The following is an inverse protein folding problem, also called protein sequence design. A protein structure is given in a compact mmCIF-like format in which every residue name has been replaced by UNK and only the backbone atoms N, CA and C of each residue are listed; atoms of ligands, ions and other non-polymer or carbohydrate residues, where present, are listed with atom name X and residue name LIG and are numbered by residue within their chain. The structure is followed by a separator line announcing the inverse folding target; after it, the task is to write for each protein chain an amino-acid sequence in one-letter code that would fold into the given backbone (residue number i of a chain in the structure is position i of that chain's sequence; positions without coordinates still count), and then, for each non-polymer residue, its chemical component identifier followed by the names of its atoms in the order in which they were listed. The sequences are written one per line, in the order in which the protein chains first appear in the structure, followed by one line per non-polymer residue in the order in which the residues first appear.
data_IF_981250791503
#
_entry.id   IF_981250791503
#
_cell.length_a   1.000
_cell.length_b   1.000
_cell.length_c   1.000
_cell.angle_alpha   90.00
_cell.angle_beta   90.00
_cell.angle_gamma   90.00
#
_symmetry.space_group_name_H-M   'P 1'
#
loop_
_entity.id
_entity.type
_entity.pdbx_description
1 polymer ?
#
# COMPACT_ATOMS: atom_id res chain seq x y z
N UNK A 1 35.67 3.86 -12.73
CA UNK A 1 34.66 4.44 -11.71
C UNK A 1 33.69 5.58 -12.06
N UNK A 2 33.76 6.43 -12.99
CA UNK A 2 32.42 6.92 -13.67
C UNK A 2 31.15 6.36 -13.92
N UNK A 3 31.42 4.91 -14.76
CA UNK A 3 29.91 4.16 -14.59
C UNK A 3 29.41 3.64 -13.16
N UNK A 4 30.61 3.63 -12.26
CA UNK A 4 29.62 2.73 -10.94
C UNK A 4 29.30 3.98 -10.20
N UNK A 5 30.01 5.49 -10.36
CA UNK A 5 29.46 6.24 -9.33
C UNK A 5 27.64 6.77 -10.34
N UNK A 6 27.63 6.43 -11.18
CA UNK A 6 26.50 6.79 -11.69
C UNK A 6 25.24 5.66 -11.82
N UNK A 7 25.60 4.77 -11.91
CA UNK A 7 24.91 3.76 -11.27
C UNK A 7 24.35 4.12 -9.68
N UNK A 8 25.09 3.98 -9.28
CA UNK A 8 25.01 4.29 -7.83
C UNK A 8 24.39 5.66 -7.37
N UNK A 9 24.43 6.65 -7.81
CA UNK A 9 23.45 8.11 -7.83
C UNK A 9 22.39 7.91 -8.58
N UNK A 10 22.28 6.87 -9.51
CA UNK A 10 20.87 6.24 -10.04
C UNK A 10 19.93 5.15 -8.92
N UNK A 11 20.48 4.96 -8.40
CA UNK A 11 19.85 3.86 -7.51
C UNK A 11 19.28 4.44 -6.18
N UNK A 12 20.45 5.33 -5.37
CA UNK A 12 20.33 6.01 -4.60
C UNK A 12 19.45 7.41 -4.34
N UNK A 13 19.80 8.24 -5.54
CA UNK A 13 19.38 9.42 -5.65
C UNK A 13 18.35 9.54 -6.88
N UNK A 14 17.91 8.79 -7.15
CA UNK A 14 16.84 9.05 -8.25
C UNK A 14 15.61 8.46 -7.51
N UNK A 15 14.16 8.59 -7.64
CA UNK A 15 12.76 8.03 -7.33
C UNK A 15 12.94 6.37 -8.15
N UNK A 16 12.98 6.77 -9.22
CA UNK A 16 13.04 5.36 -10.02
C UNK A 16 14.42 4.17 -9.54
N UNK A 17 15.28 4.61 -9.26
CA UNK A 17 16.35 3.61 -8.78
C UNK A 17 15.73 3.66 -7.67
N UNK A 18 15.33 4.44 -6.64
CA UNK A 18 14.89 3.97 -4.98
C UNK A 18 13.60 2.94 -5.12
N UNK A 19 12.45 2.76 -6.11
CA UNK A 19 11.96 2.54 -6.30
C UNK A 19 12.51 0.47 -7.02
N UNK A 20 13.62 1.29 -7.73
CA UNK A 20 13.96 -0.46 -8.69
C UNK A 20 14.61 -1.45 -7.52
N UNK A 21 15.59 -0.28 -6.42
CA UNK A 21 16.15 -1.19 -5.49
C UNK A 21 14.97 -1.94 -4.58
N UNK A 22 13.88 -1.17 -4.37
CA UNK A 22 12.82 -1.77 -3.25
C UNK A 22 12.35 -3.15 -4.00
N UNK A 23 12.10 -2.91 -5.40
CA UNK A 23 11.36 -3.84 -5.96
C UNK A 23 12.15 -5.09 -5.91
N UNK A 24 13.35 -4.81 -6.55
CA UNK A 24 14.48 -6.10 -6.68
C UNK A 24 14.76 -7.11 -5.07
N UNK A 25 14.73 -5.99 -3.99
CA UNK A 25 14.92 -6.49 -2.63
C UNK A 25 13.98 -7.32 -2.21
N UNK A 26 12.28 -6.77 -2.65
CA UNK A 26 11.03 -7.37 -2.26
C UNK A 26 11.03 -8.91 -3.29
N UNK A 27 11.73 -8.88 -4.63
CA UNK A 27 11.69 -10.07 -5.56
C UNK A 27 12.69 -11.11 -4.97
N UNK A 28 14.00 -10.36 -3.87
CA UNK A 28 14.80 -11.37 -3.61
C UNK A 28 14.32 -12.23 -2.61
N UNK A 29 13.49 -11.33 -1.58
CA UNK A 29 12.98 -11.83 -0.38
C UNK A 29 11.84 -12.96 -0.92
N UNK A 30 10.90 -13.01 -1.82
CA UNK A 30 10.27 -13.83 -2.07
C UNK A 30 10.89 -15.05 -2.55
N UNK A 31 11.60 -14.79 -3.30
CA UNK A 31 12.55 -15.80 -3.79
C UNK A 31 13.32 -16.64 -2.83
N UNK A 32 13.54 -16.21 -2.15
CA UNK A 32 14.39 -17.00 -0.87
C UNK A 32 13.19 -17.65 -0.23
N UNK A 33 12.53 -16.32 0.44
CA UNK A 33 11.74 -17.47 1.96
C UNK A 33 10.61 -17.80 1.31
N UNK A 34 10.04 -17.72 -0.28
CA UNK A 34 8.84 -18.68 -1.09
C UNK A 34 9.36 -19.94 -0.73
N UNK A 35 10.68 -20.37 -0.77
CA UNK A 35 11.06 -21.34 -0.91
C UNK A 35 11.01 -21.93 0.33
N UNK A 36 10.52 -21.38 1.10
CA UNK A 36 10.08 -22.49 2.92
C UNK A 36 8.98 -22.16 2.51
N UNK A 37 7.95 -22.12 2.08
CA UNK A 37 6.25 -22.71 1.75
C UNK A 37 6.03 -24.08 2.05
N UNK A 38 5.13 -24.48 2.24
CA UNK A 38 4.35 -25.77 2.07
C UNK A 38 4.83 -26.46 0.82
N UNK A 39 3.95 -25.85 0.17
CA UNK A 39 4.09 -26.40 -1.39
C UNK A 39 5.80 -26.94 -1.62
N UNK A 40 6.58 -26.21 -1.57
CA UNK A 40 8.06 -26.39 -1.46
C UNK A 40 8.89 -27.53 -0.44
N UNK A 41 8.32 -27.47 0.53
CA UNK A 41 8.53 -28.28 1.58
C UNK A 41 7.94 -29.78 0.83
N UNK A 42 6.88 -30.02 1.16
CA UNK A 42 6.98 -30.99 0.36
C UNK A 42 7.44 -31.34 -0.79
N UNK A 43 8.16 -30.91 -1.63
CA UNK A 43 9.05 -31.02 -2.80
C UNK A 43 10.97 -31.36 -2.13
N UNK A 44 11.14 -31.12 -0.80
CA UNK A 44 12.12 -30.95 -0.19
C UNK A 44 13.12 -29.92 -0.58
N UNK A 45 12.30 -28.97 -1.40
CA UNK A 45 13.06 -27.81 -1.49
C UNK A 45 13.77 -27.15 -0.24
N UNK A 46 12.52 -26.73 0.56
CA UNK A 46 13.16 -25.62 2.08
C UNK A 46 14.31 -26.64 2.65
N UNK A 47 14.03 -27.94 2.31
CA UNK A 47 15.38 -28.16 3.44
C UNK A 47 17.06 -28.13 2.94
N UNK A 48 17.14 -28.18 1.10
CA UNK A 48 18.08 -27.74 0.87
C UNK A 48 18.38 -26.37 0.87
N UNK A 49 17.72 -25.33 0.89
CA UNK A 49 17.03 -23.63 1.25
C UNK A 49 17.88 -23.73 2.41
N UNK A 50 17.70 -24.60 3.33
CA UNK A 50 17.96 -24.29 5.07
C UNK A 50 19.03 -24.46 5.09
N UNK A 51 20.06 -25.52 4.51
CA UNK A 51 21.02 -26.07 4.90
C UNK A 51 21.82 -25.37 4.30
N UNK A 52 21.76 -25.10 2.92
CA UNK A 52 22.66 -23.97 1.91
C UNK A 52 22.88 -22.88 2.76
N UNK A 53 21.58 -21.86 3.10
CA UNK A 53 21.90 -20.95 3.86
C UNK A 53 21.97 -20.73 5.14
N UNK A 54 22.34 -21.93 6.11
CA UNK A 54 22.78 -22.32 7.53
C UNK A 54 21.30 -21.28 8.69
N UNK A 55 19.64 -21.28 7.68
CA UNK A 55 18.43 -21.16 8.87
C UNK A 55 18.85 -21.85 9.87
N UNK A 56 18.49 -21.20 10.43
CA UNK A 56 17.57 -21.93 12.54
C UNK A 56 16.27 -21.81 12.39
N UNK A 57 15.49 -22.54 12.25
CA UNK A 57 14.08 -22.67 11.59
C UNK A 57 13.69 -23.61 13.35
N UNK A 58 13.09 -22.89 14.41
CA UNK A 58 12.47 -24.05 15.32
C UNK A 58 10.72 -23.81 15.10
N UNK A 59 10.00 -24.90 14.90
CA UNK A 59 8.65 -24.69 14.75
C UNK A 59 7.88 -24.18 15.98
N UNK A 60 8.17 -23.76 16.94
CA UNK A 60 7.39 -23.04 18.03
C UNK A 60 7.60 -21.23 17.67
N UNK A 61 8.46 -21.28 16.93
CA UNK A 61 8.51 -19.80 16.53
C UNK A 61 8.18 -19.27 14.98
N UNK A 62 7.68 -20.06 14.68
CA UNK A 62 7.01 -20.10 13.27
C UNK A 62 5.93 -18.54 12.90
N UNK A 63 5.21 -18.66 14.00
CA UNK A 63 4.37 -17.59 13.85
C UNK A 63 5.07 -16.22 13.60
N UNK A 64 5.80 -16.23 14.71
CA UNK A 64 6.79 -14.40 14.77
C UNK A 64 7.55 -14.50 13.59
N UNK A 65 8.25 -15.63 12.59
CA UNK A 65 9.11 -15.44 11.96
C UNK A 65 7.84 -14.87 10.35
N UNK A 66 6.94 -15.47 10.20
CA UNK A 66 5.72 -14.98 9.38
C UNK A 66 5.23 -13.33 9.63
N UNK A 67 5.08 -13.30 11.06
CA UNK A 67 4.95 -11.80 11.30
C UNK A 67 5.86 -11.14 10.84
N UNK A 68 7.44 -11.21 11.45
CA UNK A 68 8.43 -10.51 10.41
C UNK A 68 8.33 -10.24 9.38
N UNK A 69 8.60 -11.65 8.51
CA UNK A 69 8.38 -11.41 7.40
C UNK A 69 7.68 -10.92 6.15
N UNK A 70 6.25 -10.80 6.68
CA UNK A 70 5.24 -10.04 6.52
C UNK A 70 5.41 -8.32 6.66
N UNK A 71 5.84 -8.10 7.45
CA UNK A 71 6.39 -6.44 7.89
C UNK A 71 7.49 -5.98 6.95
N UNK A 72 8.62 -7.19 6.79
CA UNK A 72 9.74 -6.66 6.28
C UNK A 72 9.24 -6.12 4.80
N UNK A 73 8.34 -7.25 4.01
CA UNK A 73 7.85 -7.30 2.82
C UNK A 73 6.84 -5.62 2.44
N UNK A 74 6.02 -6.01 3.13
CA UNK A 74 5.18 -4.62 3.16
C UNK A 74 5.78 -3.38 3.55
N UNK A 75 6.78 -3.08 4.15
CA UNK A 75 7.47 -1.88 4.68
C UNK A 75 8.43 -1.51 3.01
N UNK A 76 8.95 -2.51 2.86
CA UNK A 76 9.29 -1.90 1.18
C UNK A 76 8.51 -1.65 0.16
N UNK A 77 7.03 -2.17 0.21
CA UNK A 77 5.74 -1.77 -0.44
C UNK A 77 5.25 -0.31 0.44
N UNK A 78 5.37 -0.20 0.74
CA UNK A 78 5.27 1.28 1.67
C UNK A 78 6.04 2.31 1.24
N UNK A 79 7.51 1.96 1.28
CA UNK A 79 8.29 3.05 0.43
C UNK A 79 8.43 3.10 -0.65
N UNK A 80 8.09 2.34 -1.60
CA UNK A 80 7.92 2.44 -3.07
C UNK A 80 6.76 3.24 -2.91
N UNK A 81 5.32 3.48 -2.90
CA UNK A 81 4.49 4.20 -2.67
C UNK A 81 4.80 5.97 -2.20
N UNK A 82 5.89 5.58 -0.93
CA UNK A 82 6.15 6.47 -0.49
C UNK A 82 7.06 7.69 -1.22
N UNK A 83 8.01 7.00 -2.01
CA UNK A 83 8.96 7.55 -3.35
C UNK A 83 7.76 8.08 -4.42
N UNK A 84 6.56 7.04 -4.75
CA UNK A 84 5.77 7.68 -5.84
C UNK A 84 4.73 8.74 -5.75
N UNK A 85 4.66 8.50 -4.53
CA UNK A 85 3.99 10.05 -4.21
C UNK A 85 5.16 11.28 -4.01
N UNK A 86 6.32 11.36 -3.21
CA UNK A 86 7.36 12.30 -3.08
C UNK A 86 7.56 13.00 -5.05
N UNK A 87 7.42 11.59 -5.85
CA UNK A 87 7.53 11.83 -7.42
C UNK A 87 6.35 12.47 -8.25
N UNK A 88 5.11 12.67 -7.72
CA UNK A 88 4.05 12.86 -8.55
C UNK A 88 3.10 14.16 -7.65
N UNK A 89 3.45 14.40 -6.47
CA UNK A 89 2.74 15.64 -5.71
C UNK A 89 3.81 16.35 -5.56
N UNK A 90 3.30 17.81 -5.57
CA UNK A 90 4.13 18.60 -5.27
C UNK A 90 4.34 18.84 -4.03
N UNK A 91 5.65 18.98 -3.12
CA UNK A 91 6.10 18.78 -2.08
C UNK A 91 7.23 19.83 -1.45
N UNK A 92 7.48 20.44 -0.38
CA UNK A 92 8.84 21.29 0.16
C UNK A 92 9.89 20.20 0.07
N UNK A 93 10.76 20.65 -0.39
CA UNK A 93 12.11 20.20 -0.53
C UNK A 93 12.80 19.44 0.76
N UNK A 94 12.38 20.09 2.08
CA UNK A 94 12.80 19.86 2.93
C UNK A 94 11.87 18.18 3.16
N UNK A 95 10.81 18.12 3.08
CA UNK A 95 10.01 17.08 3.56
C UNK A 95 10.05 15.91 2.36
N UNK A 96 10.41 16.23 1.15
CA UNK A 96 10.91 15.44 0.40
C UNK A 96 12.17 14.97 0.82
N UNK A 97 13.07 14.97 0.93
CA UNK A 97 14.22 15.11 1.45
C UNK A 97 13.84 14.04 2.55
N UNK A 98 13.85 14.84 3.99
CA UNK A 98 13.60 13.95 5.14
C UNK A 98 12.49 12.48 5.30
N UNK A 99 11.53 12.42 4.70
CA UNK A 99 10.77 11.43 4.16
C UNK A 99 11.55 10.40 3.47
N UNK A 100 12.39 10.94 2.62
CA UNK A 100 12.70 9.89 1.47
C UNK A 100 14.35 8.95 2.41
N UNK A 101 14.79 9.97 3.43
CA UNK A 101 16.20 9.39 3.85
C UNK A 101 15.37 8.44 4.95
N UNK A 102 14.37 8.82 5.56
CA UNK A 102 13.81 8.27 6.91
C UNK A 102 13.00 7.01 6.25
N UNK A 103 12.18 6.57 5.26
CA UNK A 103 11.77 5.70 4.74
C UNK A 103 12.76 4.61 4.31
N UNK A 104 13.76 4.80 3.37
CA UNK A 104 14.70 4.25 3.22
C UNK A 104 15.60 3.55 3.74
N UNK A 105 16.13 3.96 4.83
CA UNK A 105 16.74 3.74 5.93
C UNK A 105 16.03 2.33 6.58
N UNK A 106 14.84 3.38 7.19
CA UNK A 106 13.26 2.35 7.60
C UNK A 106 13.42 1.15 6.91
N UNK A 107 12.95 1.44 5.83
CA UNK A 107 12.59 -0.50 5.25
C UNK A 107 13.90 -1.57 5.06
N UNK A 108 14.59 -0.46 4.69
CA UNK A 108 16.54 -1.44 4.47
C UNK A 108 16.84 -2.06 6.12
N UNK A 109 16.37 -1.47 6.99
CA UNK A 109 16.82 -1.89 8.24
C UNK A 109 15.57 -3.12 8.70
N UNK A 110 14.88 -3.07 8.60
CA UNK A 110 13.38 -4.16 8.53
C UNK A 110 13.80 -5.11 7.79
N UNK A 111 14.11 -5.02 6.63
CA UNK A 111 14.58 -5.87 5.74
C UNK A 111 15.12 -6.99 5.71
N UNK A 112 16.26 -5.97 6.07
CA UNK A 112 18.26 -7.35 6.17
C UNK A 112 18.01 -7.28 7.92
N UNK A 113 17.39 -6.81 8.84
CA UNK A 113 17.60 -6.90 9.78
C UNK A 113 16.76 -7.62 10.22
N UNK A 114 15.30 -7.55 10.60
CA UNK A 114 14.08 -8.86 10.34
C UNK A 114 14.11 -10.11 9.97
N UNK A 115 14.88 -9.99 8.40
CA UNK A 115 15.38 -11.63 8.24
C UNK A 115 16.48 -12.28 8.92
N UNK A 116 17.39 -11.39 9.29
CA UNK A 116 18.56 -12.03 9.91
C UNK A 116 18.25 -12.31 11.67
N UNK A 117 17.25 -11.72 12.31
CA UNK A 117 16.80 -12.00 13.12
C UNK A 117 15.75 -13.10 13.13
N UNK A 118 14.95 -13.31 12.37
CA UNK A 118 13.69 -14.16 12.49
C UNK A 118 14.11 -15.55 11.92
N UNK A 119 15.76 -15.90 10.86
CA UNK A 119 15.52 -16.95 10.21
C UNK A 119 17.38 -17.30 10.92
N UNK A 120 17.99 -16.42 11.42
CA UNK A 120 19.61 -16.95 11.49
C UNK A 120 19.75 -16.42 13.01
N UNK A 121 19.37 -16.95 14.18
CA UNK A 121 19.18 -17.57 15.11
C UNK A 121 19.06 -16.41 16.11
N UNK A 122 17.62 -15.56 16.08
CA UNK A 122 17.34 -14.74 17.19
C UNK A 122 18.47 -13.50 17.71
N UNK A 123 19.26 -13.43 16.98
CA UNK A 123 20.60 -12.01 17.43
C UNK A 123 19.57 -10.73 18.28
N UNK A 124 19.64 -10.03 19.01
CA UNK A 124 18.36 -9.98 19.88
C UNK A 124 19.25 -7.67 19.19
N UNK A 125 20.46 -7.87 18.96
CA UNK A 125 20.76 -6.77 18.06
C UNK A 125 20.05 -6.76 16.82
N UNK A 126 19.78 -7.39 16.02
CA UNK A 126 19.43 -7.43 14.84
C UNK A 126 17.70 -7.04 15.43
N UNK A 127 17.12 -7.76 16.53
CA UNK A 127 15.75 -7.27 16.34
C UNK A 127 15.46 -5.62 17.03
N UNK A 128 16.63 -4.93 17.62
CA UNK A 128 16.48 -3.89 17.96
C UNK A 128 16.81 -2.75 16.78
N UNK A 129 17.73 -3.62 15.97
CA UNK A 129 17.69 -2.59 14.16
C UNK A 129 16.57 -2.62 13.54
N UNK A 130 15.56 -3.95 13.57
CA UNK A 130 14.44 -4.13 12.92
C UNK A 130 13.58 -3.62 13.45
N UNK A 131 13.36 -3.00 14.94
CA UNK A 131 12.40 -2.12 15.62
C UNK A 131 12.73 -0.70 15.19
N UNK A 132 13.92 -0.40 15.37
CA UNK A 132 14.74 0.68 14.64
C UNK A 132 13.83 1.62 13.44
N UNK A 133 14.12 0.33 12.05
CA UNK A 133 13.44 0.24 11.41
C UNK A 133 12.22 0.63 11.36
N UNK A 134 11.44 -0.56 11.69
CA UNK A 134 9.55 0.03 11.71
C UNK A 134 9.59 1.65 12.05
N UNK A 135 10.70 2.31 13.27
CA UNK A 135 10.25 3.11 13.86
C UNK A 135 10.28 4.30 13.17
N UNK A 136 11.64 4.03 12.08
CA UNK A 136 11.69 5.65 11.21
C UNK A 136 10.86 5.27 10.22
N UNK A 137 10.14 4.85 9.83
CA UNK A 137 9.25 4.40 8.78
C UNK A 137 7.85 5.00 9.22
N UNK A 138 7.61 4.73 10.68
CA UNK A 138 6.47 5.56 11.90
C UNK A 138 6.66 6.85 10.76
N UNK A 139 7.73 7.61 11.63
CA UNK A 139 8.66 8.93 11.80
C UNK A 139 8.52 9.30 10.19
N UNK A 140 8.75 8.86 9.29
CA UNK A 140 8.70 9.17 7.97
C UNK A 140 7.14 9.44 7.43
N UNK A 141 5.86 8.29 7.95
CA UNK A 141 4.86 8.71 7.70
C UNK A 141 3.90 10.20 8.40
N UNK A 142 4.42 9.99 9.65
CA UNK A 142 3.98 11.46 10.36
C UNK A 142 4.32 12.53 9.50
N UNK A 143 6.15 12.72 9.20
CA UNK A 143 6.15 13.96 8.24
C UNK A 143 5.74 14.16 6.69
N UNK A 144 5.11 12.66 6.15
CA UNK A 144 4.79 12.52 5.07
C UNK A 144 2.78 13.48 5.01
N UNK A 145 2.07 12.88 6.35
CA UNK A 145 0.83 13.51 6.87
C UNK A 145 1.13 14.87 7.24
N UNK A 146 2.37 16.12 7.10
CA UNK A 146 2.60 17.18 7.54
C UNK A 146 2.77 17.69 5.90
N UNK A 147 3.48 17.17 5.05
CA UNK A 147 4.09 17.53 3.79
C UNK A 147 2.98 17.24 2.71
N UNK A 148 1.79 16.63 3.01
CA UNK A 148 0.61 16.27 2.39
C UNK A 148 -0.57 17.13 3.06
N UNK A 149 -0.49 17.96 3.73
CA UNK A 149 -1.62 18.79 4.63
C UNK A 149 -2.15 19.94 3.10
N UNK A 150 -3.41 19.56 2.97
CA UNK A 150 -4.07 20.14 2.14
C UNK A 150 -4.15 21.24 2.21
N UNK A 151 -4.33 22.17 3.35
CA UNK A 151 -4.85 23.74 3.68
C UNK A 151 -3.86 24.70 2.95
N UNK A 152 -2.91 24.10 3.20
CA UNK A 152 -1.15 25.04 2.37
C UNK A 152 -1.81 25.56 1.23
N UNK A 153 -1.49 27.15 1.76
CA UNK A 153 -1.84 27.86 0.45
C UNK A 153 -1.06 27.17 -0.52
N UNK A 154 0.37 27.15 -1.05
CA UNK A 154 1.17 26.55 -1.74
C UNK A 154 0.72 25.53 -2.91
N UNK A 155 -0.08 24.60 -1.87
CA UNK A 155 -1.12 23.26 -2.83
C UNK A 155 -2.43 23.66 -2.82
N UNK A 156 -3.38 24.92 -2.97
CA UNK A 156 -4.15 25.10 -3.35
C UNK A 156 -4.02 24.60 -5.04
N UNK A 157 -5.33 24.64 -5.17
CA UNK A 157 -5.61 24.64 -6.61
C UNK A 157 -5.09 25.46 -7.75
N UNK A 158 -5.95 26.51 -7.13
CA UNK A 158 -5.34 27.93 -7.83
C UNK A 158 -3.68 28.48 -8.10
N UNK A 159 -2.36 27.41 -7.03
CA UNK A 159 -1.21 27.50 -7.39
C UNK A 159 -0.39 26.22 -8.15
N UNK A 160 -1.45 25.34 -8.36
CA UNK A 160 -1.02 23.80 -9.14
C UNK A 160 -1.16 23.30 -10.44
N UNK A 161 -1.68 24.79 -11.06
CA UNK A 161 -2.13 24.38 -12.55
C UNK A 161 -0.75 24.14 -13.31
N UNK A 162 0.57 24.38 -13.13
CA UNK A 162 1.30 24.50 -13.59
C UNK A 162 2.33 22.96 -13.53
N UNK A 163 1.84 21.78 -12.76
CA UNK A 163 1.78 20.91 -12.43
C UNK A 163 1.39 19.52 -12.32
N UNK A 164 0.44 19.92 -12.85
CA UNK A 164 -0.96 18.74 -13.46
C UNK A 164 -0.70 18.16 -14.83
N UNK A 165 -0.17 18.39 -15.40
CA UNK A 165 0.11 18.26 -16.91
C UNK A 165 -0.71 19.06 -17.81
N UNK A 166 -1.43 18.75 -19.36
CA UNK A 166 -2.57 19.37 -20.12
C UNK A 166 -3.80 19.36 -19.17
N UNK A 167 -4.50 20.58 -18.74
CA UNK A 167 -5.32 20.03 -18.31
C UNK A 167 -6.09 21.98 -17.94
N UNK A 168 -7.91 22.11 -17.95
CA UNK A 168 -8.16 23.16 -17.27
C UNK A 168 -8.29 22.75 -15.72
N UNK A 169 -9.03 23.88 -15.26
CA UNK A 169 -9.27 24.39 -13.82
C UNK A 169 -10.46 23.93 -13.42
N UNK A 170 -11.15 23.89 -14.48
CA UNK A 170 -12.70 22.60 -14.77
C UNK A 170 -12.38 21.08 -14.46
N UNK A 171 -11.19 20.95 -14.76
CA UNK A 171 -10.77 19.20 -15.10
C UNK A 171 -10.91 18.37 -13.71
N UNK A 172 -10.42 18.70 -12.57
CA UNK A 172 -10.02 18.01 -11.12
C UNK A 172 -11.22 18.65 -10.04
N UNK A 173 -11.09 17.47 -9.39
CA UNK A 173 -12.26 17.75 -8.30
C UNK A 173 -11.02 18.95 -7.12
N UNK A 174 -12.11 19.70 -6.61
CA UNK A 174 -11.37 20.48 -5.89
C UNK A 174 -12.35 21.62 -5.08
N UNK A 175 -12.74 21.78 -4.06
CA UNK A 175 -13.44 22.89 -3.63
C UNK A 175 -13.79 23.99 -3.84
N UNK A 176 -14.80 24.84 -3.69
CA UNK A 176 -14.74 26.24 -4.07
C UNK A 176 -13.83 27.45 -3.71
N UNK A 177 -13.03 27.25 -2.76
CA UNK A 177 -12.06 28.25 -1.78
C UNK A 177 -10.55 27.43 -2.24
N UNK A 178 -10.49 26.83 -3.01
CA UNK A 178 -9.45 25.84 -3.91
C UNK A 178 -8.85 24.72 -3.53
N UNK A 179 -9.59 24.34 -2.13
CA UNK A 179 -8.68 23.16 -1.30
C UNK A 179 -8.93 21.45 -3.07
N UNK A 180 -7.73 21.42 -3.38
CA UNK A 180 -7.69 20.25 -4.08
C UNK A 180 -7.67 19.00 -3.74
N UNK A 181 -9.26 18.01 -3.68
CA UNK A 181 -9.78 16.80 -3.06
C UNK A 181 -8.92 15.51 -3.64
N UNK A 182 -8.09 15.57 -4.42
CA UNK A 182 -7.46 14.69 -4.71
C UNK A 182 -6.12 14.63 -4.01
N UNK A 183 -5.25 15.71 -3.54
CA UNK A 183 -4.42 15.79 -2.00
C UNK A 183 -5.59 15.55 -0.58
N UNK A 184 -6.58 15.92 -0.26
CA UNK A 184 -7.53 15.60 0.53
C UNK A 184 -7.23 14.25 0.82
N UNK A 185 -7.38 13.44 -0.33
CA UNK A 185 -7.72 11.91 -0.65
C UNK A 185 -6.02 11.27 -0.27
N UNK A 186 -4.96 11.59 -0.41
CA UNK A 186 -3.84 11.07 -0.24
C UNK A 186 -3.75 11.73 1.35
N UNK A 187 -3.73 12.67 1.97
CA UNK A 187 -3.64 13.02 3.12
C UNK A 187 -4.67 12.18 3.63
N UNK A 188 -5.96 12.15 4.13
CA UNK A 188 -6.84 11.26 4.30
C UNK A 188 -5.77 9.65 4.44
N UNK A 189 -5.73 9.08 3.42
CA UNK A 189 -4.90 8.16 3.56
C UNK A 189 -4.07 7.49 3.73
N UNK A 190 -2.46 9.07 3.89
CA UNK A 190 -1.82 8.33 4.61
C UNK A 190 -1.65 9.03 6.59
N UNK A 191 -2.80 9.89 6.81
CA UNK A 191 -3.26 10.03 8.09
C UNK A 191 -4.09 8.49 9.05
N UNK A 192 -4.54 8.05 8.52
CA UNK A 192 -5.75 6.67 8.41
C UNK A 192 -4.14 5.70 8.67
N UNK A 193 -3.04 5.77 7.76
CA UNK A 193 -2.44 4.51 7.68
C UNK A 193 -1.50 4.98 9.15
N UNK A 194 -0.88 5.95 9.56
CA UNK A 194 -0.27 6.01 10.61
C UNK A 194 -0.87 5.74 11.87
N UNK A 195 -2.51 6.17 11.83
CA UNK A 195 -3.31 5.59 13.01
C UNK A 195 -3.15 4.10 12.96
N UNK A 196 -3.62 3.09 11.80
CA UNK A 196 -3.72 2.16 11.82
C UNK A 196 -2.14 1.27 12.42
N UNK A 197 -0.97 1.69 11.54
CA UNK A 197 -0.16 1.33 12.46
C UNK A 197 0.20 1.72 13.89
N UNK A 198 -0.40 2.64 14.43
CA UNK A 198 -0.22 2.75 15.80
C UNK A 198 -1.02 1.13 16.91
N UNK A 199 -2.30 1.52 15.96
CA UNK A 199 -3.39 0.68 16.24
C UNK A 199 -2.54 -1.32 16.14
N UNK A 200 -1.91 -1.39 15.56
CA UNK A 200 -1.06 -2.50 15.47
C UNK A 200 -0.45 -2.86 16.20
N UNK A 201 0.38 -1.45 16.75
CA UNK A 201 1.39 -1.22 17.43
C UNK A 201 0.79 -1.90 18.74
N UNK A 202 -0.69 -1.18 19.51
CA UNK A 202 -0.89 -1.93 20.78
C UNK A 202 -0.78 -3.41 20.97
N UNK A 203 -1.34 -4.38 20.43
CA UNK A 203 -1.26 -5.85 20.75
C UNK A 203 0.79 -5.85 20.68
N UNK A 204 1.07 -5.61 19.58
CA UNK A 204 2.65 -5.53 20.08
C UNK A 204 4.02 -5.27 21.12
N UNK A 205 2.95 -4.44 21.67
CA UNK A 205 3.44 -3.54 23.26
C UNK A 205 3.54 -4.69 24.13
N UNK A 206 2.20 -5.69 24.18
CA UNK A 206 1.64 -6.61 25.06
C UNK A 206 2.62 -7.89 24.76
N UNK A 207 3.88 -8.35 23.54
CA UNK A 207 3.95 -9.26 23.45
C UNK A 207 4.94 -9.84 24.71
N UNK A 208 4.69 -11.05 24.83
CA UNK A 208 5.87 -11.50 26.47
C UNK A 208 4.62 -11.06 27.68
N UNK A 209 4.09 -10.33 27.70
CA UNK A 209 2.93 -9.23 28.73
C UNK A 209 1.80 -9.80 28.89
N UNK A 210 1.23 -11.21 28.68
CA UNK A 210 0.16 -12.01 28.59
C UNK A 210 -0.41 -11.52 27.11
N UNK A 211 0.15 -11.66 25.84
CA UNK A 211 0.24 -11.42 24.59
C UNK A 211 0.93 -12.64 23.87
N UNK A 212 0.62 -13.45 23.59
CA UNK A 212 1.54 -14.40 22.36
C UNK A 212 1.58 -14.48 20.55
N UNK A 213 2.48 -14.83 20.39
CA UNK A 213 1.81 -14.34 18.85
C UNK A 213 1.13 -15.99 18.42
N UNK A 214 0.19 -15.10 17.36
CA UNK A 214 -0.86 -16.47 16.98
C UNK A 214 -0.89 -16.55 14.87
N UNK A 215 -1.37 -17.43 14.69
CA UNK A 215 -1.65 -17.65 13.27
C UNK A 215 -3.34 -16.99 13.27
N UNK A 216 -3.70 -15.72 12.16
CA UNK A 216 -4.61 -15.67 11.99
C UNK A 216 -5.86 -16.31 11.32
N UNK A 217 -4.97 -17.38 10.53
CA UNK A 217 -5.82 -18.68 10.24
C UNK A 217 -5.95 -19.17 11.16
N UNK A 218 -5.74 -19.32 11.83
CA UNK A 218 -6.22 -20.32 13.64
C UNK A 218 -7.91 -19.91 13.96
N UNK A 219 -7.31 -18.53 14.38
CA UNK A 219 -8.39 -17.73 15.40
C UNK A 219 -10.01 -17.35 14.44
N UNK A 220 -9.95 -17.08 12.82
CA UNK A 220 -10.61 -16.86 12.11
C UNK A 220 -11.85 -18.12 12.68
N UNK A 221 -12.09 -19.27 12.61
CA UNK A 221 -12.70 -20.21 13.33
C UNK A 221 -13.60 -19.94 14.57
N UNK A 222 -12.86 -19.46 15.59
CA UNK A 222 -13.20 -19.10 16.77
C UNK A 222 -14.14 -18.30 16.55
N UNK A 223 -15.39 -19.15 17.55
CA UNK A 223 -16.35 -17.85 17.73
C UNK A 223 -16.11 -16.96 18.60
N UNK A 224 -15.13 -16.76 19.71
CA UNK A 224 -15.03 -15.57 20.44
C UNK A 224 -13.46 -15.55 19.83
N UNK A 225 -13.88 -14.05 20.41
CA UNK A 225 -11.78 -13.90 20.34
C UNK A 225 -11.53 -12.79 21.27
N UNK A 226 -10.18 -12.68 21.82
CA UNK A 226 -9.61 -11.33 22.61
C UNK A 226 -9.53 -10.12 21.72
N UNK A 227 -10.06 -8.92 22.63
CA UNK A 227 -9.53 -7.71 21.80
C UNK A 227 -8.26 -7.34 21.30
N UNK A 228 -7.28 -8.02 21.57
CA UNK A 228 -6.14 -8.21 21.26
C UNK A 228 -5.98 -8.81 19.82
N UNK A 229 -7.06 -10.14 20.05
CA UNK A 229 -6.58 -10.90 18.41
C UNK A 229 -7.66 -9.96 17.41
N UNK A 230 -9.07 -9.36 17.59
CA UNK A 230 -9.73 -8.03 16.97
C UNK A 230 -8.63 -7.16 16.26
N UNK A 231 -7.66 -6.80 17.12
CA UNK A 231 -7.02 -5.85 17.17
C UNK A 231 -5.86 -6.15 15.81
N UNK A 232 -5.11 -7.54 16.06
CA UNK A 232 -4.60 -7.87 14.81
C UNK A 232 -5.22 -7.88 13.50
N UNK A 233 -6.30 -8.81 13.52
CA UNK A 233 -7.46 -9.00 12.74
C UNK A 233 -7.43 -8.02 12.00
N UNK A 234 -7.99 -6.63 12.34
CA UNK A 234 -8.36 -5.34 12.51
C UNK A 234 -7.19 -4.83 11.17
N UNK A 235 -6.20 -4.57 11.98
CA UNK A 235 -4.40 -4.44 11.64
C UNK A 235 -3.94 -4.83 10.43
N UNK A 236 -4.67 -5.92 9.88
CA UNK A 236 -3.87 -6.47 9.09
C UNK A 236 -4.85 -6.47 7.79
N UNK A 237 -6.43 -6.21 7.70
CA UNK A 237 -6.78 -6.35 6.51
C UNK A 237 -7.01 -4.12 6.20
N UNK A 238 -6.65 -3.38 7.38
CA UNK A 238 -6.86 -2.12 7.06
C UNK A 238 -5.26 -1.35 6.25
N UNK A 239 -4.22 -2.08 6.71
CA UNK A 239 -2.99 -1.63 6.55
C UNK A 239 -3.05 -1.76 4.88
N UNK A 240 -3.38 -3.40 4.47
CA UNK A 240 -3.86 -3.75 2.67
C UNK A 240 -4.56 -3.20 2.33
N UNK A 241 -5.94 -2.48 3.14
CA UNK A 241 -6.97 -2.03 2.34
C UNK A 241 -6.56 -0.81 1.95
N UNK A 242 -5.71 0.15 3.06
CA UNK A 242 -5.32 1.31 2.82
C UNK A 242 -4.09 1.38 1.62
N UNK A 243 -2.65 0.54 1.72
CA UNK A 243 -2.14 0.37 0.45
C UNK A 243 -2.33 0.21 -0.40
N UNK A 244 -3.85 0.01 -0.91
CA UNK A 244 -4.58 -0.43 -2.43
C UNK A 244 -5.10 0.80 -2.28
N UNK A 245 -5.95 1.53 -1.37
CA UNK A 245 -6.36 2.34 -1.94
C UNK A 245 -5.29 3.57 -2.17
N UNK A 246 -4.22 3.88 -1.68
CA UNK A 246 -3.12 4.55 -1.96
C UNK A 246 -2.45 4.62 -3.26
N UNK A 247 -2.32 3.23 -3.84
CA UNK A 247 -1.85 2.66 -4.94
C UNK A 247 -2.52 3.29 -6.36
N UNK A 248 -4.32 2.51 -5.59
CA UNK A 248 -5.23 3.40 -6.32
C UNK A 248 -5.16 5.05 -6.86
N UNK A 249 -4.87 5.74 -5.78
CA UNK A 249 -4.61 7.33 -6.05
C UNK A 249 -3.66 7.63 -6.78
N UNK A 250 -2.41 6.84 -6.42
CA UNK A 250 -1.03 6.84 -7.25
C UNK A 250 -1.51 6.36 -8.99
N UNK A 251 -1.90 5.74 -9.37
CA UNK A 251 -2.58 5.37 -10.27
C UNK A 251 -2.89 6.41 -10.92
N UNK A 252 -4.17 6.82 -10.29
CA UNK A 252 -5.47 7.64 -10.65
C UNK A 252 -4.36 9.21 -11.17
N UNK A 253 -3.22 9.55 -10.22
CA UNK A 253 -2.63 10.48 -10.51
C UNK A 253 -1.53 10.33 -11.56
N UNK A 254 -0.74 9.18 -12.23
CA UNK A 254 -0.21 8.97 -12.53
C UNK A 254 -0.62 8.83 -14.26
N UNK A 255 -1.87 8.35 -14.20
CA UNK A 255 -2.55 8.14 -15.61
C UNK A 255 -3.14 9.42 -16.09
N UNK A 256 -3.16 10.70 -15.12
CA UNK A 256 -3.96 11.77 -15.24
C UNK A 256 -5.21 11.73 -15.21
N UNK A 257 -6.33 10.99 -14.38
CA UNK A 257 -7.21 11.10 -14.15
C UNK A 257 -8.17 12.04 -13.42
N UNK A 258 -8.57 12.42 -14.56
CA UNK A 258 -9.44 14.06 -14.45
C UNK A 258 -11.32 13.74 -15.34
N UNK A 259 -11.75 15.16 -15.26
CA UNK A 259 -13.40 15.02 -15.64
C UNK A 259 -13.93 14.46 -14.51
N UNK A 260 -15.41 14.59 -14.87
CA UNK A 260 -16.69 14.32 -14.06
C UNK A 260 -15.98 13.19 -13.26
N UNK A 261 -15.70 11.85 -13.47
CA UNK A 261 -15.96 10.79 -13.02
C UNK A 261 -14.77 10.79 -11.90
N UNK A 262 -13.35 11.82 -12.18
CA UNK A 262 -12.38 12.45 -11.02
C UNK A 262 -13.11 12.90 -10.07
N UNK A 263 -14.42 14.28 -10.42
CA UNK A 263 -14.97 14.55 -9.40
C UNK A 263 -15.70 14.02 -8.38
N UNK A 264 -16.27 13.20 -9.00
CA UNK A 264 -17.27 12.12 -8.49
C UNK A 264 -16.49 11.09 -7.32
N UNK A 265 -15.38 10.57 -7.48
CA UNK A 265 -14.42 9.45 -6.97
C UNK A 265 -13.43 9.80 -5.87
N UNK A 266 -13.11 11.31 -5.97
CA UNK A 266 -12.48 11.73 -4.97
C UNK A 266 -12.95 11.93 -3.66
N UNK A 267 -14.56 12.47 -3.67
CA UNK A 267 -14.88 12.61 -2.57
C UNK A 267 -15.42 11.02 -2.04
N UNK A 268 -15.87 10.45 -2.66
CA UNK A 268 -16.04 8.92 -2.29
C UNK A 268 -15.06 8.10 -1.95
N UNK A 269 -13.24 8.40 -2.81
CA UNK A 269 -12.10 7.83 -2.24
C UNK A 269 -11.72 8.51 -0.75
N UNK A 270 -12.16 9.67 -0.53
CA UNK A 270 -11.72 10.34 1.53
C UNK A 270 -13.16 9.55 2.45
N UNK A 271 -14.52 9.81 1.81
CA UNK A 271 -15.30 9.06 2.57
C UNK A 271 -15.17 7.87 2.50
N UNK A 272 -14.71 7.02 1.91
CA UNK A 272 -14.58 5.14 1.81
C UNK A 272 -13.66 5.04 2.99
N UNK A 273 -12.25 5.91 2.25
CA UNK A 273 -11.44 5.40 3.32
C UNK A 273 -11.68 5.67 5.00
N UNK A 274 -12.41 7.23 5.18
CA UNK A 274 -12.45 7.62 6.54
C UNK A 274 -13.62 6.20 7.33
N UNK A 275 -14.82 5.94 6.97
CA UNK A 275 -15.71 5.19 7.18
C UNK A 275 -14.69 3.74 7.50
N UNK A 276 -14.09 3.02 5.88
CA UNK A 276 -13.12 1.84 6.46
C UNK A 276 -12.85 1.72 7.63
N UNK A 277 -11.61 2.58 8.07
CA UNK A 277 -10.61 3.04 9.16
C UNK A 277 -11.85 2.69 10.71
N UNK A 278 -12.98 3.76 10.78
CA UNK A 278 -13.66 3.86 11.99
C UNK A 278 -14.12 2.94 12.57
N UNK A 279 -14.29 1.69 11.04
CA UNK A 279 -15.00 0.39 11.38
C UNK A 279 -14.20 -0.52 11.85
N UNK A 280 -12.98 -0.54 11.39
CA UNK A 280 -12.24 -1.23 11.94
C UNK A 280 -11.48 -0.70 13.26
N UNK A 281 -11.10 0.58 13.41
CA UNK A 281 -11.04 0.69 15.07
C UNK A 281 -11.83 0.37 15.65
N UNK A 282 -13.50 0.29 15.52
CA UNK A 282 -14.47 0.00 16.19
C UNK A 282 -14.56 -1.57 16.73
N UNK A 283 -13.69 -2.39 15.81
CA UNK A 283 -13.78 -3.62 16.12
C UNK A 283 -13.34 -3.95 17.67
N UNK A 284 -12.64 -3.08 18.77
CA UNK A 284 -11.87 -3.21 19.78
C UNK A 284 -12.87 -2.57 20.39
N UNK A 285 -13.06 -2.25 20.55
CA UNK A 285 -14.28 -1.16 21.05
C UNK A 285 -15.88 -2.00 21.26
N UNK A 286 -17.30 -1.71 22.21
CA UNK A 286 -18.41 -1.58 22.24
C UNK A 286 -19.37 -1.62 21.04
N UNK A 287 -18.69 -1.17 19.99
CA UNK A 287 -19.43 -1.50 18.56
C UNK A 287 -18.59 -2.34 17.62
N UNK A 288 -17.97 -3.31 18.17
CA UNK A 288 -17.58 -4.65 17.29
C UNK A 288 -18.78 -5.11 16.88
N UNK A 289 -20.19 -5.31 17.43
CA UNK A 289 -21.31 -5.97 16.65
C UNK A 289 -21.67 -4.92 15.22
N UNK A 290 -21.21 -4.14 15.27
CA UNK A 290 -21.78 -3.40 13.90
C UNK A 290 -20.22 -2.66 13.73
N UNK A 291 -19.57 -3.49 14.12
CA UNK A 291 -18.33 -2.92 12.81
C UNK A 291 -17.80 -2.82 11.91
N UNK A 292 -18.51 -4.58 11.08
CA UNK A 292 -18.25 -4.80 9.98
C UNK A 292 -19.44 -4.10 9.20
N UNK A 293 -20.36 -4.22 9.58
CA UNK A 293 -21.55 -3.24 8.63
C UNK A 293 -20.74 -1.99 8.60
N UNK A 294 -19.73 -1.00 9.52
CA UNK A 294 -19.31 0.21 9.33
C UNK A 294 -18.17 -0.15 8.06
N UNK A 295 -17.43 -1.51 8.06
CA UNK A 295 -16.49 -1.37 7.33
C UNK A 295 -17.25 -1.61 5.86
N UNK A 296 -18.15 -2.49 5.31
CA UNK A 296 -18.51 -2.71 4.21
C UNK A 296 -19.34 -1.10 3.47
N UNK A 297 -19.74 -0.12 4.45
CA UNK A 297 -20.17 1.16 4.51
C UNK A 297 -19.03 1.89 3.77
N UNK A 298 -17.70 1.78 3.76
CA UNK A 298 -16.97 2.21 3.81
C UNK A 298 -16.21 2.06 2.98
N UNK A 299 -16.20 0.35 2.63
CA UNK A 299 -15.17 -0.21 1.45
C UNK A 299 -16.26 -0.12 0.09
N UNK A 300 -17.31 0.32 -0.20
CA UNK A 300 -17.98 0.22 -0.97
C UNK A 300 -17.94 1.55 -1.68
N UNK A 301 -17.66 2.99 -1.17
CA UNK A 301 -17.40 4.16 -2.24
C UNK A 301 -15.93 4.08 -2.58
N UNK A 302 -15.25 3.63 -1.86
CA UNK A 302 -13.84 3.04 -2.14
C UNK A 302 -13.59 2.42 -3.20
N UNK A 303 -14.39 1.31 -3.64
CA UNK A 303 -14.53 0.33 -4.36
C UNK A 303 -14.98 0.65 -6.01
N UNK A 304 -16.47 1.99 -5.73
CA UNK A 304 -16.54 2.49 -6.56
C UNK A 304 -16.41 3.45 -7.41
N UNK A 305 -15.25 4.43 -6.59
CA UNK A 305 -14.54 5.37 -6.91
C UNK A 305 -13.18 4.89 -7.90
N UNK A 306 -12.44 3.27 -7.28
CA UNK A 306 -11.74 2.53 -8.41
C UNK A 306 -12.10 2.30 -9.76
N UNK A 307 -13.39 2.01 -9.31
CA UNK A 307 -14.37 1.44 -10.82
C UNK A 307 -14.38 2.56 -11.63
N UNK A 308 -14.48 3.62 -11.28
CA UNK A 308 -14.65 4.92 -11.75
C UNK A 308 -13.21 5.74 -12.66
N UNK A 309 -12.26 5.08 -11.74
CA UNK A 309 -10.75 5.26 -12.44
C UNK A 309 -10.43 4.09 -13.26
N UNK A 310 -11.13 3.17 -13.38
CA UNK A 310 -11.24 1.94 -14.30
C UNK A 310 -11.83 1.88 -15.69
N UNK A 311 -13.14 2.79 -15.36
CA UNK A 311 -13.60 3.03 -16.47
C UNK A 311 -13.32 4.01 -17.28
N UNK A 312 -13.13 5.06 -16.69
CA UNK A 312 -12.42 5.79 -17.55
C UNK A 312 -10.68 5.79 -18.37
N UNK A 313 -10.08 5.03 -17.31
CA UNK A 313 -9.10 4.80 -18.23
C UNK A 313 -9.07 3.71 -19.02
N UNK A 314 -9.69 3.07 -19.11
CA UNK A 314 -9.78 1.86 -20.64
C UNK A 314 -10.32 3.06 -21.79
N UNK A 315 -11.57 3.80 -21.40
CA UNK A 315 -12.06 4.20 -22.42
C UNK A 315 -11.27 5.93 -23.34
N UNK A 316 -10.17 5.83 -21.92
CA UNK A 316 -9.27 6.69 -22.92
C UNK A 316 -8.23 6.13 -23.56
N UNK A 317 -7.69 4.93 -23.44
CA UNK A 317 -7.09 4.19 -24.04
C UNK A 317 -7.53 4.10 -25.29
N UNK A 318 -8.66 3.34 -25.38
CA UNK A 318 -10.03 3.02 -26.76
C UNK A 318 -9.72 4.31 -27.47
N UNK A 319 -10.25 5.30 -26.69
CA UNK A 319 -10.26 6.84 -27.86
C UNK A 319 -9.25 7.36 -28.52
N UNK A 320 -8.05 7.17 -27.40
CA UNK A 320 -6.25 7.45 -28.23
C UNK A 320 -5.87 6.36 -29.06
N UNK A 321 -6.12 4.85 -28.74
CA UNK A 321 -5.73 4.19 -29.60
C UNK A 321 -6.75 4.12 -30.79
N UNK A 322 -7.71 4.70 -30.93
CA UNK A 322 -8.59 4.94 -32.13
C UNK A 322 -9.15 6.18 -32.85
N UNK A 323 -8.28 6.81 -32.54
CA UNK A 323 -8.09 8.09 -32.74
C UNK A 323 -8.20 8.61 -34.29
N UNK A 324 -7.78 8.03 -35.13
CA UNK A 324 -7.32 7.69 -36.80
C UNK A 324 -8.72 7.04 -37.35
N UNK A 325 -9.57 6.68 -36.41
CA UNK A 325 -10.36 5.46 -36.92
C UNK A 325 -11.94 6.52 -36.54
N UNK A 326 -13.08 6.48 -37.56
CA UNK A 326 -14.32 7.44 -37.86
C UNK A 326 -15.00 6.40 -36.74
N UNK A 327 -15.22 5.05 -37.17
CA UNK A 327 -16.02 4.30 -36.66
C UNK A 327 -15.32 2.74 -35.66
N UNK A 328 -14.48 3.17 -35.48
CA UNK A 328 -13.85 1.95 -34.54
C UNK A 328 -14.80 0.58 -34.49
N UNK A 329 -14.54 -0.65 -34.93
CA UNK A 329 -15.21 -1.92 -34.52
C UNK A 329 -14.59 -2.54 -33.42
N UNK A 330 -15.33 -3.08 -32.86
CA UNK A 330 -14.77 -3.95 -31.35
C UNK A 330 -13.71 -4.39 -31.26
N UNK A 331 -12.95 -5.07 -32.49
CA UNK A 331 -11.55 -5.50 -32.00
C UNK A 331 -10.46 -4.34 -32.68
N UNK A 332 -10.54 -3.19 -33.12
CA UNK A 332 -10.18 -2.01 -33.20
C UNK A 332 -10.10 -1.65 -31.44
N UNK A 333 -11.49 -1.61 -30.72
CA UNK A 333 -10.93 -0.79 -29.28
C UNK A 333 -10.34 -1.76 -28.42
N UNK A 334 -10.71 -3.54 -28.54
CA UNK A 334 -9.90 -4.34 -27.42
C UNK A 334 -8.63 -4.38 -27.95
N UNK A 335 -7.81 -3.73 -29.59
CA UNK A 335 -6.31 -3.78 -29.78
C UNK A 335 -5.73 -2.59 -29.20
N UNK A 336 -6.64 -1.62 -28.94
CA UNK A 336 -6.05 -0.28 -28.59
C UNK A 336 -6.00 -0.20 -27.39
N UNK A 337 -7.05 -0.95 -26.36
CA UNK A 337 -6.95 -1.14 -25.12
C UNK A 337 -5.81 -2.18 -24.71
N UNK A 338 -5.17 -3.17 -25.13
CA UNK A 338 -4.00 -3.79 -24.95
C UNK A 338 -2.84 -3.26 -25.73
N UNK A 339 -2.77 -2.06 -26.40
CA UNK A 339 -1.30 -1.21 -27.11
C UNK A 339 -0.51 -1.18 -26.18
N UNK A 340 -0.52 -0.35 -25.44
CA UNK A 340 -0.02 0.03 -24.09
C UNK A 340 -0.03 -0.74 -22.79
N UNK A 341 0.67 -1.95 -22.66
CA UNK A 341 0.51 -3.23 -21.46
C UNK A 341 0.83 -2.29 -20.07
N UNK A 342 1.64 -1.12 -19.97
CA UNK A 342 1.90 -0.60 -18.91
C UNK A 342 0.86 0.32 -18.31
N UNK A 343 -0.18 0.64 -19.24
CA UNK A 343 -1.35 1.44 -18.76
C UNK A 343 -2.43 1.13 -18.35
N UNK A 344 -2.40 -0.37 -19.26
CA UNK A 344 -3.43 -1.08 -19.28
C UNK A 344 -3.69 -1.99 -18.17
N UNK A 345 -2.34 -2.77 -17.83
CA UNK A 345 -2.00 -3.73 -16.73
C UNK A 345 -2.36 -3.44 -14.99
N UNK A 346 -2.11 -2.20 -14.72
CA UNK A 346 -2.49 -1.94 -13.22
C UNK A 346 -4.18 -1.44 -12.96
N UNK A 347 -4.35 -1.31 -14.38
CA UNK A 347 -5.95 -1.19 -14.04
C UNK A 347 -6.78 -2.77 -14.41
N UNK A 348 -6.03 -3.50 -15.01
CA UNK A 348 -6.80 -4.66 -15.24
C UNK A 348 -6.33 -5.32 -14.14
N UNK A 349 -5.24 -5.44 -13.60
CA UNK A 349 -4.84 -5.96 -12.07
C UNK A 349 -6.41 -5.60 -11.35
N UNK A 350 -6.44 -3.94 -10.82
CA UNK A 350 -7.28 -3.80 -10.29
C UNK A 350 -8.65 -4.43 -10.48
N UNK A 351 -9.50 -4.56 -12.23
CA UNK A 351 -10.43 -5.22 -12.01
C UNK A 351 -10.35 -6.93 -11.56
N UNK A 352 -9.20 -7.36 -11.76
CA UNK A 352 -8.93 -9.06 -11.65
C UNK A 352 -8.93 -9.28 -10.04
N UNK A 353 -8.31 -8.47 -9.52
CA UNK A 353 -8.25 -8.44 -7.79
C UNK A 353 -9.54 -8.21 -7.23
N UNK A 354 -10.46 -7.34 -7.31
CA UNK A 354 -12.10 -6.66 -7.13
C UNK A 354 -12.78 -8.01 -7.51
N UNK A 355 -12.74 -8.59 -8.98
CA UNK A 355 -13.29 -9.42 -9.18
C UNK A 355 -12.90 -11.38 -8.43
N UNK A 356 -11.49 -11.01 -7.80
CA UNK A 356 -11.51 -12.90 -7.45
C UNK A 356 -11.42 -12.79 -5.86
N UNK A 357 -11.18 -12.02 -5.03
CA UNK A 357 -11.03 -11.32 -3.85
C UNK A 357 -12.23 -10.68 -3.56
N UNK A 358 -12.73 -9.84 -3.63
CA UNK A 358 -13.64 -8.90 -3.30
C UNK A 358 -14.98 -9.13 -3.61
N UNK A 359 -15.31 -9.05 -4.78
CA UNK A 359 -16.80 -10.15 -5.37
C UNK A 359 -16.65 -11.02 -4.70
N UNK A 360 -15.90 -12.54 -4.68
CA UNK A 360 -16.33 -13.58 -4.29
C UNK A 360 -16.11 -13.52 -2.69
N UNK A 361 -15.75 -12.68 -2.00
CA UNK A 361 -15.83 -12.33 -0.58
C UNK A 361 -17.10 -11.86 -0.12
N UNK A 362 -17.79 -10.42 -0.83
CA UNK A 362 -18.90 -10.24 -0.51
C UNK A 362 -19.62 -11.05 -1.10
N UNK A 363 -20.27 -11.77 -1.67
CA UNK A 363 -20.75 -12.92 -2.08
C UNK A 363 -20.75 -13.91 -0.73
N UNK A 364 -19.68 -14.51 -0.48
CA UNK A 364 -19.61 -15.49 0.68
C UNK A 364 -20.03 -14.84 2.00
N UNK A 365 -20.31 -13.77 2.17
CA UNK A 365 -20.15 -12.67 3.62
C UNK A 365 -22.01 -11.97 3.58
N UNK A 366 -22.34 -12.20 2.43
CA UNK A 366 -24.16 -11.47 2.31
C UNK A 366 -24.84 -12.79 2.28
N UNK A 367 -24.35 -14.34 2.05
CA UNK A 367 -24.74 -15.79 1.93
C UNK A 367 -24.68 -16.11 3.89
#
# INVERSE_FOLDING_TARGET
MQFIKTRFNYLFGSTKGLILVAIAMIGLETAIWGMLSGPMAEMGVREVVVNLLGMKLVQAEREGRIIILYHSIAMAVVAIETYMILGLLKVKAFYKSAVTVLITVGYILTMIFGMGFAYFGHNWAFHGLYITGLSLIFFAGVLLCIALWPWEKEYMFSSLLSGRGAGSEGDYAHLKNGVDLERVAFFATAVTTVISALFGAVPGSYFGNGFETFLAENIIRLPEKTTMEYSVIGHLHIMLALICVMITLIIGRWLNFKGLMHKIAMPLMILGTIVLNLGVWGVVTPLEPVAHMIIYVGATPSMFAALLLLIWSWNKLIKDGTANLKKPTLGHKLAALLRDPLKFGPTWQMLFMNFTTSGIGIFMAVK
#
